data_IF_344662846747
#
_entry.id   IF_344662846747
#
_cell.length_a   1.000
_cell.length_b   1.000
_cell.length_c   1.000
_cell.angle_alpha   90.00
_cell.angle_beta   90.00
_cell.angle_gamma   90.00
#
_symmetry.space_group_name_H-M   'P 1'
#
loop_
_entity.id
_entity.type
_entity.pdbx_description
1 polymer ?
#
# COMPACT_ATOMS: atom_id res chain seq x y z
N UNK A 1 -3.40 -14.93 16.24
CA UNK A 1 -2.39 -14.08 14.69
C UNK A 1 -3.06 -15.41 13.64
N UNK A 2 -2.91 -14.98 12.79
CA UNK A 2 -3.47 -16.13 11.40
C UNK A 2 -2.17 -16.81 11.24
N UNK A 3 -2.50 -17.88 10.31
CA UNK A 3 -1.37 -18.83 9.98
C UNK A 3 -1.24 -18.11 8.50
N UNK A 4 -0.19 -17.89 8.22
CA UNK A 4 0.07 -17.45 6.38
C UNK A 4 0.12 -18.32 5.72
N UNK A 5 -0.14 -18.39 4.66
CA UNK A 5 0.17 -19.42 3.46
C UNK A 5 1.47 -19.20 2.84
N UNK A 6 1.57 -17.65 2.35
CA UNK A 6 2.66 -16.97 2.02
C UNK A 6 3.60 -15.91 2.80
N UNK A 7 4.04 -16.18 3.12
CA UNK A 7 5.32 -14.76 3.49
C UNK A 7 6.52 -13.98 2.48
N UNK A 8 5.71 -12.89 2.64
CA UNK A 8 6.36 -11.47 1.87
C UNK A 8 7.30 -10.78 3.05
N UNK A 9 8.71 -10.30 1.74
CA UNK A 9 9.43 -9.57 2.66
C UNK A 9 9.63 -8.72 1.85
N UNK A 10 9.72 -7.64 1.55
CA UNK A 10 9.85 -6.52 0.96
C UNK A 10 9.44 -5.03 1.07
N UNK A 11 9.23 -4.47 -0.40
CA UNK A 11 8.90 -3.14 0.21
C UNK A 11 7.44 -3.27 0.08
N UNK A 12 7.00 -2.19 0.87
CA UNK A 12 5.54 -1.70 0.80
C UNK A 12 5.33 -0.27 0.62
N UNK A 13 4.22 0.25 -0.10
CA UNK A 13 4.24 1.99 0.17
C UNK A 13 2.56 2.02 -0.15
N UNK A 14 2.65 3.54 0.54
CA UNK A 14 1.24 3.97 0.25
C UNK A 14 1.58 4.70 -1.16
N UNK A 15 0.36 4.48 -1.87
CA UNK A 15 0.12 5.46 -3.43
C UNK A 15 -0.62 6.45 -3.52
N UNK A 16 -0.42 7.62 -3.76
CA UNK A 16 -1.64 8.47 -3.91
C UNK A 16 -1.24 8.75 -5.49
N UNK A 17 -3.08 8.60 -6.13
CA UNK A 17 -2.77 8.02 -7.30
C UNK A 17 -3.98 9.16 -7.49
N UNK A 18 -3.49 10.03 -9.06
CA UNK A 18 -4.41 10.98 -9.32
C UNK A 18 -4.87 10.44 -11.16
N UNK A 19 -6.34 10.76 -11.20
CA UNK A 19 -7.04 10.11 -12.32
C UNK A 19 -6.97 11.80 -13.08
N UNK A 20 -6.48 12.58 -13.90
CA UNK A 20 -6.27 13.68 -14.44
C UNK A 20 -7.56 13.56 -15.91
N UNK A 21 -8.18 14.50 -15.53
CA UNK A 21 -9.14 14.98 -16.88
C UNK A 21 -8.66 15.06 -18.52
N UNK A 22 -7.72 15.48 -18.15
CA UNK A 22 -7.03 16.13 -19.55
C UNK A 22 -5.16 15.24 -19.53
N UNK A 23 -5.01 14.15 -19.08
CA UNK A 23 -4.14 13.31 -19.34
C UNK A 23 -2.48 14.14 -18.58
N UNK A 24 -1.66 13.86 -18.98
CA UNK A 24 -0.22 14.31 -18.76
C UNK A 24 0.29 15.88 -19.39
N UNK A 25 0.61 16.81 -18.41
CA UNK A 25 0.68 18.19 -18.73
C UNK A 25 2.00 18.42 -19.08
N UNK A 26 1.99 19.60 -19.97
CA UNK A 26 3.11 20.11 -20.25
C UNK A 26 3.59 20.91 -19.16
N UNK A 27 4.78 21.25 -19.04
CA UNK A 27 5.23 22.08 -17.52
C UNK A 27 4.42 23.15 -17.37
N UNK A 28 3.95 23.99 -17.90
CA UNK A 28 3.23 25.32 -17.80
C UNK A 28 1.80 24.96 -17.62
N UNK A 29 1.58 23.77 -18.04
CA UNK A 29 0.12 23.44 -17.80
C UNK A 29 -0.50 22.83 -16.78
N UNK A 30 -1.85 22.94 -16.30
CA UNK A 30 -2.66 22.03 -15.47
C UNK A 30 -3.66 21.75 -15.68
N UNK A 31 -4.29 20.80 -14.77
CA UNK A 31 -5.57 19.95 -15.25
C UNK A 31 -6.01 19.73 -14.02
N UNK A 32 -7.80 19.38 -13.99
CA UNK A 32 -8.11 19.33 -12.83
C UNK A 32 -7.91 17.58 -12.66
N UNK A 33 -8.04 17.31 -11.31
CA UNK A 33 -7.87 15.73 -11.08
C UNK A 33 -9.36 15.43 -11.22
N UNK A 34 -9.97 14.78 -11.59
CA UNK A 34 -11.20 14.10 -11.96
C UNK A 34 -11.05 12.79 -10.86
N UNK A 35 -10.47 11.74 -10.50
CA UNK A 35 -10.47 11.14 -9.44
C UNK A 35 -9.12 10.90 -8.54
N UNK A 36 -9.17 10.19 -7.36
CA UNK A 36 -8.19 10.48 -6.57
C UNK A 36 -8.04 9.38 -5.64
N UNK A 37 -7.17 8.19 -5.95
CA UNK A 37 -7.03 6.93 -4.78
C UNK A 37 -5.95 6.93 -3.80
N UNK A 38 -6.00 6.35 -2.84
CA UNK A 38 -5.14 5.92 -1.90
C UNK A 38 -4.87 4.64 -1.51
N UNK A 39 -3.47 3.76 -2.74
CA UNK A 39 -3.92 2.12 -2.48
C UNK A 39 -2.39 1.76 -1.98
N UNK A 40 -1.93 0.68 -1.58
CA UNK A 40 -1.06 0.11 -1.55
C UNK A 40 -0.58 -0.28 -2.94
N UNK A 41 0.97 -0.08 -2.66
CA UNK A 41 2.00 -0.30 -3.57
C UNK A 41 3.07 -1.04 -3.20
N UNK A 42 4.32 -1.11 -4.07
CA UNK A 42 5.34 -1.83 -4.08
C UNK A 42 5.22 -3.29 -4.38
N UNK A 43 5.81 -3.87 -4.55
CA UNK A 43 6.47 -5.04 -5.09
C UNK A 43 5.29 -6.01 -3.99
N UNK A 44 5.38 -6.05 -2.58
CA UNK A 44 5.09 -7.09 -1.48
C UNK A 44 3.48 -6.45 -1.66
N UNK A 45 3.27 -5.42 -1.41
CA UNK A 45 2.01 -4.63 -1.35
C UNK A 45 1.21 -4.73 -2.58
N UNK A 46 1.38 -4.73 -4.18
CA UNK A 46 1.12 -5.63 -4.78
C UNK A 46 0.42 -7.15 -4.79
N UNK A 47 1.91 -7.48 -4.25
CA UNK A 47 1.98 -9.31 -4.23
C UNK A 47 0.49 -9.98 -3.05
N UNK A 48 0.54 -8.95 -2.27
CA UNK A 48 -0.31 -9.37 -0.96
C UNK A 48 -1.88 -9.29 -1.63
N UNK A 49 -1.95 -7.84 -2.01
CA UNK A 49 -3.65 -7.87 -3.05
C UNK A 49 -3.83 -8.68 -3.94
N UNK A 50 -3.00 -9.25 -4.77
CA UNK A 50 -3.29 -9.94 -5.50
C UNK A 50 -3.34 -11.35 -4.89
N UNK A 51 -2.44 -12.07 -3.99
CA UNK A 51 -2.95 -13.31 -3.62
C UNK A 51 -4.01 -13.10 -2.63
N UNK A 52 -4.26 -11.96 -1.98
CA UNK A 52 -6.05 -11.96 -0.99
C UNK A 52 -6.75 -12.47 -1.99
N UNK A 53 -7.14 -11.79 -3.13
CA UNK A 53 -8.05 -11.67 -4.21
C UNK A 53 -7.99 -13.22 -4.64
N UNK A 54 -6.94 -14.26 -4.29
CA UNK A 54 -6.49 -15.26 -5.12
C UNK A 54 -7.23 -16.78 -3.75
N UNK A 55 -7.73 -15.92 -2.56
CA UNK A 55 -7.98 -16.77 -1.36
C UNK A 55 -6.60 -16.89 -0.53
N UNK A 56 -5.62 -16.50 -0.72
CA UNK A 56 -4.46 -17.23 -0.14
C UNK A 56 -4.06 -16.09 1.24
N UNK A 57 -3.38 -16.07 2.08
CA UNK A 57 -3.11 -15.64 3.06
C UNK A 57 -1.81 -15.24 2.86
N UNK A 58 -1.20 -13.67 2.85
CA UNK A 58 -0.45 -13.50 2.75
C UNK A 58 0.00 -12.49 4.38
N UNK A 59 1.16 -12.91 4.89
CA UNK A 59 1.67 -11.69 5.81
C UNK A 59 3.06 -10.92 5.00
N UNK A 60 3.02 -10.33 5.40
CA UNK A 60 4.05 -8.53 5.06
C UNK A 60 5.10 -8.18 5.96
N UNK A 61 6.39 -8.67 5.97
CA UNK A 61 7.36 -8.70 7.02
C UNK A 61 8.12 -7.93 6.69
N UNK A 62 9.69 -7.47 7.59
CA UNK A 62 10.42 -6.85 6.95
C UNK A 62 10.79 -5.73 6.06
N UNK A 63 9.58 -4.90 6.31
CA UNK A 63 9.92 -3.26 6.03
C UNK A 63 9.14 -2.58 6.98
N UNK A 64 9.51 -1.33 6.59
CA UNK A 64 9.20 -0.06 7.43
C UNK A 64 8.82 0.39 6.59
N UNK A 65 6.90 1.34 7.13
CA UNK A 65 6.13 2.69 6.84
C UNK A 65 5.91 3.31 7.55
N UNK A 66 5.73 4.47 7.28
CA UNK A 66 5.49 5.84 7.57
C UNK A 66 4.79 6.00 8.73
N UNK A 67 4.34 6.57 9.59
CA UNK A 67 3.30 6.59 10.55
C UNK A 67 2.15 7.30 9.70
N UNK A 68 2.64 8.20 9.11
CA UNK A 68 1.42 8.74 8.30
C UNK A 68 0.57 7.69 7.34
N UNK A 69 1.25 6.73 6.69
CA UNK A 69 0.94 6.12 5.70
C UNK A 69 0.18 4.74 6.52
N UNK A 70 0.97 4.52 7.88
CA UNK A 70 0.10 2.83 8.27
C UNK A 70 -0.76 2.97 8.55
N UNK A 71 -1.75 4.07 9.22
CA UNK A 71 -3.23 4.01 8.98
C UNK A 71 -4.01 3.27 7.58
N UNK A 72 -3.47 4.06 6.80
CA UNK A 72 -3.91 3.88 5.39
C UNK A 72 -4.02 2.48 4.93
N UNK A 73 -3.06 2.00 5.19
CA UNK A 73 -2.42 0.87 4.43
C UNK A 73 -3.09 -0.16 5.50
N UNK A 74 -3.16 -0.03 7.02
CA UNK A 74 -4.21 -1.24 7.55
C UNK A 74 -5.28 -0.88 7.70
N UNK A 75 -6.72 0.43 7.21
CA UNK A 75 -7.53 0.46 6.90
C UNK A 75 -7.72 -0.59 5.65
N UNK A 76 -7.07 -0.56 4.20
CA UNK A 76 -7.11 -0.93 3.61
C UNK A 76 -7.32 -2.09 3.06
N UNK A 77 -6.25 -2.99 3.87
CA UNK A 77 -6.45 -4.39 4.32
C UNK A 77 -7.37 -4.98 5.44
N UNK A 78 -7.59 -4.20 6.18
CA UNK A 78 -9.07 -4.52 7.24
C UNK A 78 -9.51 -5.62 6.66
N UNK A 79 -10.24 -6.67 7.63
CA UNK A 79 -11.39 -7.58 6.72
C UNK A 79 -10.71 -8.92 5.52
N UNK A 80 -9.20 -8.11 4.99
CA UNK A 80 -8.68 -8.99 4.30
C UNK A 80 -7.64 -10.14 4.58
N UNK A 81 -7.18 -11.35 4.04
CA UNK A 81 -6.74 -12.67 4.52
C UNK A 81 -5.23 -11.92 4.80
N UNK A 82 -4.60 -10.69 4.73
CA UNK A 82 -3.43 -10.11 4.95
C UNK A 82 -3.00 -9.75 6.08
N UNK A 83 -1.92 -10.06 6.65
CA UNK A 83 -1.45 -10.15 8.04
C UNK A 83 -0.34 -9.14 7.73
N UNK A 84 -0.64 -7.98 8.48
CA UNK A 84 0.26 -7.00 8.83
C UNK A 84 1.19 -6.96 10.24
N UNK A 85 1.35 -7.48 11.12
CA UNK A 85 1.56 -7.32 12.46
C UNK A 85 2.85 -7.30 12.40
N UNK A 86 3.64 -7.62 11.50
CA UNK A 86 5.09 -7.60 11.69
C UNK A 86 5.53 -6.26 10.97
N UNK A 87 4.85 -5.64 10.48
CA UNK A 87 5.27 -3.99 10.07
C UNK A 87 5.46 -3.22 11.06
N UNK A 88 6.82 -2.57 11.11
CA UNK A 88 6.84 -1.84 11.62
C UNK A 88 6.55 -0.01 11.13
N UNK A 89 6.13 0.52 11.54
CA UNK A 89 5.65 2.47 11.28
C UNK A 89 6.70 2.90 12.38
N UNK A 90 7.43 4.13 11.32
CA UNK A 90 8.35 4.46 12.04
C UNK A 90 8.08 6.07 11.58
N UNK A 91 8.17 7.39 12.05
CA UNK A 91 8.13 8.61 11.76
C UNK A 91 8.96 8.43 10.82
N UNK A 92 9.21 10.30 10.01
CA UNK A 92 10.18 10.69 9.24
C UNK A 92 11.23 10.55 9.90
N UNK A 93 11.40 11.08 11.42
CA UNK A 93 12.20 11.51 12.36
C UNK A 93 13.29 10.11 12.60
N UNK A 94 13.11 9.11 12.67
CA UNK A 94 13.05 8.00 13.11
C UNK A 94 13.63 7.21 11.81
N UNK A 95 12.99 7.44 10.49
CA UNK A 95 14.05 7.01 9.58
C UNK A 95 15.20 7.39 8.74
#
# INVERSE_FOLDING_TARGET
>A
MKEADVYLFGQILGTHSFLLKDGFLKSDEYSEIKEQYFLPGGETGTAATVLDSLGVTARIDGTWIGTEVAPMLRDFYAGTGVDLSSLTALSAKDG
#
